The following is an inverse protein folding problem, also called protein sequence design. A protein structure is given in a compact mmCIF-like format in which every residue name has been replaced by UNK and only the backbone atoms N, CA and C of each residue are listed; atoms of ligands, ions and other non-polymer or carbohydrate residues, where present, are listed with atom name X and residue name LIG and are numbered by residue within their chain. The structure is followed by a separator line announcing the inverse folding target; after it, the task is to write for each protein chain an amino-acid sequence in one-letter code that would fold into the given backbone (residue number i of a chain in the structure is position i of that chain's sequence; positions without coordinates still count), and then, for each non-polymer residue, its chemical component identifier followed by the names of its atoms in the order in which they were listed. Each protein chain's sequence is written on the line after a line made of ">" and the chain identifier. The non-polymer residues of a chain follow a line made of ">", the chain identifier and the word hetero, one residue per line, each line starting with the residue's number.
data_IF_946918519687
#
_entry.id   IF_946918519687
#
_cell.length_a   1.000
_cell.length_b   1.000
_cell.length_c   1.000
_cell.angle_alpha   90.00
_cell.angle_beta   90.00
_cell.angle_gamma   90.00
#
_symmetry.space_group_name_H-M   'P 1'
#
loop_
_entity.id
_entity.type
_entity.pdbx_description
1 polymer ?
#
# COMPACT_ATOMS: atom_id res chain seq x y z
N UNK A 1 0.15 -0.45 -13.50
CA UNK A 1 -0.53 0.77 -12.54
C UNK A 1 0.02 2.00 -12.38
N UNK A 2 0.91 2.55 -11.25
CA UNK A 2 1.73 3.26 -11.39
C UNK A 2 2.33 4.01 -12.05
N UNK A 3 2.96 3.34 -12.89
CA UNK A 3 3.54 3.78 -14.28
C UNK A 3 2.59 4.25 -15.25
N UNK A 4 1.52 3.46 -15.16
CA UNK A 4 0.36 4.62 -16.01
C UNK A 4 -0.01 6.08 -15.57
N UNK A 5 -0.14 6.21 -14.03
CA UNK A 5 0.18 7.84 -12.98
C UNK A 5 1.01 8.32 -13.63
N UNK A 6 2.68 7.73 -13.61
CA UNK A 6 3.85 8.60 -13.56
C UNK A 6 3.80 8.88 -14.47
N UNK A 7 3.59 8.54 -15.93
CA UNK A 7 3.57 9.19 -17.59
C UNK A 7 2.16 10.22 -16.82
N UNK A 8 1.49 10.33 -16.43
CA UNK A 8 0.57 12.13 -16.17
C UNK A 8 1.29 12.80 -15.32
N UNK A 9 2.29 12.48 -14.05
CA UNK A 9 2.66 12.94 -12.94
C UNK A 9 3.72 12.94 -12.57
N UNK A 10 4.43 12.53 -13.45
CA UNK A 10 6.22 12.97 -13.42
C UNK A 10 6.96 12.92 -12.33
N UNK A 11 6.10 12.12 -11.61
CA UNK A 11 6.41 12.09 -9.74
C UNK A 11 8.26 11.63 -9.70
N UNK A 12 8.11 10.63 -10.14
CA UNK A 12 9.70 10.47 -10.18
C UNK A 12 10.44 10.27 -12.09
N UNK A 13 11.35 10.73 -11.80
CA UNK A 13 12.59 10.44 -13.24
C UNK A 13 13.27 9.80 -13.05
N UNK A 14 13.43 8.07 -14.08
CA UNK A 14 14.33 7.50 -14.46
C UNK A 14 15.81 8.32 -14.91
N UNK A 15 16.98 8.49 -14.30
CA UNK A 15 18.07 8.73 -14.67
C UNK A 15 18.70 7.53 -15.46
N UNK A 16 19.33 7.97 -16.90
CA UNK A 16 20.17 6.88 -17.54
C UNK A 16 19.08 5.68 -18.00
N UNK A 17 18.06 5.90 -18.08
CA UNK A 17 17.12 4.90 -18.65
C UNK A 17 17.02 5.70 -20.40
N UNK A 18 17.46 5.20 -21.47
CA UNK A 18 16.80 5.58 -22.57
C UNK A 18 15.48 5.17 -23.09
N UNK A 19 14.72 6.62 -22.86
CA UNK A 19 13.03 6.93 -22.94
C UNK A 19 12.49 5.92 -24.57
N UNK A 20 12.26 4.61 -24.05
CA UNK A 20 11.88 3.63 -24.80
C UNK A 20 10.92 3.39 -24.47
N UNK A 21 9.39 3.83 -24.62
CA UNK A 21 8.12 3.26 -24.52
C UNK A 21 7.64 2.03 -25.00
N UNK A 22 8.21 0.82 -24.76
CA UNK A 22 8.02 -0.28 -25.08
C UNK A 22 7.00 -1.16 -24.14
N UNK A 23 5.95 -2.60 -25.11
CA UNK A 23 5.44 -3.11 -24.33
C UNK A 23 6.42 -4.41 -23.09
N UNK A 24 7.78 -3.96 -23.15
CA UNK A 24 8.20 -4.39 -22.67
C UNK A 24 8.81 -3.97 -20.77
N UNK A 25 8.63 -2.58 -21.06
CA UNK A 25 8.41 -1.55 -19.70
C UNK A 25 7.14 -2.04 -19.04
N UNK A 26 6.46 -2.34 -19.74
CA UNK A 26 5.13 -2.64 -18.83
C UNK A 26 4.68 -4.06 -18.65
N UNK A 27 5.84 -5.29 -18.87
CA UNK A 27 5.70 -6.11 -18.73
C UNK A 27 7.21 -6.43 -16.87
N UNK A 28 8.02 -5.13 -17.14
CA UNK A 28 8.92 -5.22 -16.07
C UNK A 28 8.18 -4.80 -14.74
N UNK A 29 7.73 -3.59 -15.25
CA UNK A 29 6.69 -3.21 -14.07
C UNK A 29 5.51 -3.87 -13.53
N UNK A 30 5.05 -5.01 -14.35
CA UNK A 30 4.37 -6.00 -14.10
C UNK A 30 4.84 -7.07 -13.06
N UNK A 31 6.37 -7.45 -13.73
CA UNK A 31 7.15 -8.56 -12.83
C UNK A 31 7.74 -7.73 -11.70
N UNK A 32 8.02 -6.72 -11.27
CA UNK A 32 8.42 -6.30 -10.23
C UNK A 32 7.32 -5.81 -9.36
N UNK A 33 5.83 -5.48 -9.62
CA UNK A 33 4.68 -5.86 -8.97
C UNK A 33 4.68 -7.13 -8.67
N UNK A 34 5.01 -8.14 -9.22
CA UNK A 34 4.65 -9.40 -9.03
C UNK A 34 5.80 -10.25 -7.88
N UNK A 35 6.87 -8.95 -7.44
CA UNK A 35 7.66 -9.70 -6.32
C UNK A 35 7.34 -8.49 -5.13
N UNK A 36 6.74 -7.07 -5.41
CA UNK A 36 6.24 -6.35 -4.59
C UNK A 36 5.02 -6.73 -3.46
N UNK A 37 4.17 -6.96 -3.76
CA UNK A 37 2.91 -7.76 -3.33
C UNK A 37 3.53 -8.75 -2.21
N UNK A 38 4.18 -9.80 -3.19
CA UNK A 38 4.94 -11.12 -1.81
C UNK A 38 5.44 -10.80 -0.55
N UNK A 39 6.11 -9.62 -1.36
CA UNK A 39 7.88 -9.04 0.01
C UNK A 39 6.78 -8.47 0.33
N UNK A 40 5.35 -7.60 0.47
CA UNK A 40 5.11 -6.76 1.73
C UNK A 40 4.71 -7.33 2.78
N UNK A 41 3.77 -8.80 2.12
CA UNK A 41 2.96 -9.85 2.73
C UNK A 41 3.89 -10.38 3.88
N UNK A 42 5.07 -11.08 3.54
CA UNK A 42 5.90 -11.75 4.05
C UNK A 42 6.50 -11.25 5.10
N UNK A 43 7.50 -9.99 5.09
CA UNK A 43 7.75 -8.74 6.17
C UNK A 43 6.72 -8.49 6.71
N UNK A 44 5.38 -8.08 6.41
CA UNK A 44 4.30 -7.94 7.46
C UNK A 44 3.69 -9.18 8.54
N UNK A 45 4.36 -9.99 7.76
CA UNK A 45 3.73 -11.54 8.46
C UNK A 45 4.94 -11.54 9.42
N UNK A 46 6.44 -11.40 9.41
CA UNK A 46 7.23 -11.26 10.21
C UNK A 46 7.18 -10.61 11.43
N UNK A 47 6.80 -9.05 10.53
CA UNK A 47 6.43 -7.81 11.87
C UNK A 47 5.21 -8.83 12.34
N UNK A 48 4.32 -8.96 12.33
CA UNK A 48 3.10 -9.26 12.72
C UNK A 48 3.49 -10.54 13.92
N UNK A 49 4.57 -11.27 13.76
CA UNK A 49 4.90 -12.57 14.57
C UNK A 49 5.35 -11.56 15.61
N UNK A 50 5.80 -10.46 16.06
CA UNK A 50 6.65 -10.00 17.07
C UNK A 50 6.25 -9.37 18.11
N UNK A 51 6.48 -9.86 19.32
CA UNK A 51 5.06 -9.87 20.63
C UNK A 51 5.06 -8.40 21.21
N UNK A 52 5.62 -7.54 20.32
CA UNK A 52 5.39 -5.95 20.59
C UNK A 52 4.04 -5.68 19.98
N UNK A 53 3.73 -6.38 18.92
CA UNK A 53 2.09 -6.33 18.30
C UNK A 53 1.13 -6.79 19.31
N UNK A 54 1.35 -7.10 20.30
CA UNK A 54 0.05 -7.23 21.27
C UNK A 54 -0.29 -5.71 21.32
N UNK A 55 0.40 -4.75 21.44
CA UNK A 55 -0.06 -3.12 22.32
C UNK A 55 -1.19 -3.27 21.16
N UNK A 56 -1.58 -3.83 19.81
CA UNK A 56 -1.90 -2.46 18.81
C UNK A 56 -3.69 -3.70 18.78
N UNK A 57 -4.26 -4.83 19.82
CA UNK A 57 -4.99 -5.53 19.64
C UNK A 57 -5.91 -5.15 20.39
N UNK A 58 -6.07 -3.93 21.38
CA UNK A 58 -7.32 -3.51 21.91
C UNK A 58 -7.35 -2.40 21.96
N UNK A 59 -6.95 -1.87 20.89
CA UNK A 59 -7.02 -0.06 20.34
C UNK A 59 -8.74 0.27 20.11
N UNK A 60 -8.56 1.16 20.14
CA UNK A 60 -10.45 1.78 19.95
C UNK A 60 -10.61 1.14 18.97
N UNK A 61 -11.72 1.09 19.18
CA UNK A 61 -12.66 0.24 18.01
C UNK A 61 -13.13 1.19 17.02
N UNK A 62 -12.87 0.99 15.75
CA UNK A 62 -13.83 2.66 14.85
C UNK A 62 -14.82 1.24 13.89
N UNK A 63 -15.86 1.71 14.29
CA UNK A 63 -17.24 1.08 13.67
C UNK A 63 -17.80 2.13 12.52
N UNK A 64 -17.90 1.58 11.40
CA UNK A 64 -18.65 2.44 10.36
C UNK A 64 -19.79 1.38 9.96
N UNK A 65 -20.93 2.73 9.63
CA UNK A 65 -22.38 2.07 9.13
C UNK A 65 -21.58 1.97 7.30
N UNK A 66 -22.36 1.19 7.15
CA UNK A 66 -22.74 0.80 5.84
C UNK A 66 -22.31 2.00 4.57
N UNK A 67 -23.30 3.35 4.69
CA UNK A 67 -23.66 4.34 4.33
C UNK A 67 -21.53 4.99 4.66
N UNK A 68 -21.41 5.19 5.70
CA UNK A 68 -19.89 5.61 5.58
C UNK A 68 -18.94 4.31 4.56
N UNK A 69 -18.88 3.91 4.94
CA UNK A 69 -17.68 2.82 3.89
C UNK A 69 -18.20 2.75 2.50
N UNK A 70 -19.50 3.17 1.99
CA UNK A 70 -19.97 3.30 0.84
C UNK A 70 -19.52 4.96 0.51
N UNK A 71 -20.05 6.41 1.09
CA UNK A 71 -19.03 7.24 1.02
C UNK A 71 -17.28 7.45 1.08
N UNK A 72 -16.74 6.70 1.33
CA UNK A 72 -15.35 6.52 1.85
C UNK A 72 -14.85 5.58 0.59
N UNK A 73 -15.45 4.48 0.03
CA UNK A 73 -15.22 4.43 -1.14
C UNK A 73 -15.57 4.95 -2.11
N UNK A 74 -16.63 6.38 -2.04
CA UNK A 74 -16.96 7.05 -3.53
C UNK A 74 -15.90 8.43 -3.40
N UNK A 75 -15.59 8.29 -2.08
CA UNK A 75 -14.71 9.71 -1.91
C UNK A 75 -13.22 9.00 -2.55
N UNK A 76 -13.27 7.82 -2.35
CA UNK A 76 -11.83 7.24 -3.29
C UNK A 76 -11.74 7.07 -4.68
N UNK A 77 -12.89 7.06 -5.17
CA UNK A 77 -12.81 6.89 -6.42
C UNK A 77 -13.00 8.28 -7.31
N UNK A 78 -13.83 9.60 -6.51
CA UNK A 78 -13.20 10.76 -7.12
C UNK A 78 -12.44 11.32 -7.14
N UNK A 79 -11.06 10.79 -5.82
CA UNK A 79 -10.00 11.44 -5.60
C UNK A 79 -8.55 10.58 -6.46
N UNK A 80 -9.22 9.50 -7.46
CA UNK A 80 -8.36 8.89 -8.17
C UNK A 80 -9.00 9.58 -9.44
N UNK A 81 -10.20 10.20 -9.72
CA UNK A 81 -10.20 11.10 -10.95
C UNK A 81 -9.58 12.59 -10.71
N UNK A 82 -9.61 13.27 -9.14
CA UNK A 82 -9.22 14.29 -9.07
C UNK A 82 -7.81 13.86 -9.36
N UNK A 83 -7.09 13.32 -8.63
CA UNK A 83 -5.68 12.92 -9.66
C UNK A 83 -5.00 13.00 -10.81
N UNK A 84 -6.04 12.52 -11.99
CA UNK A 84 -5.97 12.33 -13.09
C UNK A 84 -6.48 13.86 -13.86
N UNK A 85 -6.64 14.67 -12.90
CA UNK A 85 -7.15 16.29 -13.57
C UNK A 85 -6.20 17.01 -12.91
N UNK A 86 -5.57 17.00 -12.04
CA UNK A 86 -4.69 17.81 -10.54
C UNK A 86 -3.00 16.98 -10.46
N UNK A 87 -2.74 16.26 -11.31
CA UNK A 87 -1.72 15.47 -11.06
C UNK A 87 -0.58 16.28 -9.82
N UNK A 88 -0.03 17.23 -10.26
CA UNK A 88 1.31 18.05 -9.46
C UNK A 88 1.03 18.62 -7.87
N UNK A 89 -0.89 18.67 -7.62
CA UNK A 89 -1.00 19.12 -6.47
C UNK A 89 -1.71 18.43 -5.89
N UNK A 90 -1.85 17.21 -5.83
CA UNK A 90 -2.78 15.56 -5.14
C UNK A 90 -1.55 14.27 -5.76
N UNK A 91 0.28 14.66 -5.94
CA UNK A 91 0.53 13.70 -5.28
C UNK A 91 0.10 12.55 -3.93
N UNK A 92 0.46 13.19 -3.28
CA UNK A 92 0.07 12.59 -1.34
C UNK A 92 -1.32 11.65 -1.66
N UNK A 93 -2.26 11.85 -2.72
CA UNK A 93 -3.44 11.40 -2.38
C UNK A 93 -3.25 9.92 -3.23
N UNK A 94 -2.16 9.73 -4.39
CA UNK A 94 -2.01 8.92 -4.95
C UNK A 94 -1.57 7.43 -3.76
N UNK A 95 -1.33 7.77 -3.11
CA UNK A 95 -0.55 6.95 -2.16
C UNK A 95 -2.15 6.38 -1.10
N UNK A 96 -3.16 6.77 -1.30
CA UNK A 96 -4.51 6.26 -0.43
C UNK A 96 -5.71 5.86 -1.14
N UNK A 97 -5.49 5.88 -2.22
CA UNK A 97 -7.07 5.98 -2.89
C UNK A 97 -7.43 4.58 -3.18
N UNK A 98 -6.26 3.76 -3.48
CA UNK A 98 -6.89 2.06 -3.23
C UNK A 98 -7.27 1.98 -2.33
N UNK A 99 -6.39 2.39 -1.42
CA UNK A 99 -7.10 1.53 -0.07
C UNK A 99 -8.54 2.35 0.40
N UNK A 100 -8.91 3.50 -0.41
CA UNK A 100 -10.12 4.14 0.31
C UNK A 100 -11.08 3.34 -0.51
N UNK A 101 -10.47 2.78 -1.63
CA UNK A 101 -11.69 2.47 -2.93
C UNK A 101 -11.95 0.50 -2.28
N UNK A 102 -10.83 -0.13 -1.97
CA UNK A 102 -10.99 -1.28 -2.24
C UNK A 102 -10.94 -2.45 -0.77
N UNK A 103 -10.87 -1.25 0.34
CA UNK A 103 -10.68 -2.21 1.59
C UNK A 103 -12.20 -1.84 1.78
N UNK A 104 -13.02 -0.53 1.66
CA UNK A 104 -14.44 -0.69 1.98
C UNK A 104 -15.05 -1.65 1.42
N UNK A 105 -14.88 -1.75 -0.23
CA UNK A 105 -15.56 -2.78 -1.06
C UNK A 105 -15.39 -4.22 -0.48
N UNK A 106 -14.48 -4.63 0.14
CA UNK A 106 -13.63 -5.72 0.94
C UNK A 106 -14.69 -6.07 1.84
N UNK A 107 -14.57 -4.89 2.83
CA UNK A 107 -15.46 -4.96 4.00
C UNK A 107 -16.85 -4.92 3.95
N UNK A 108 -17.41 -4.37 2.79
CA UNK A 108 -19.26 -4.92 2.21
C UNK A 108 -19.14 -5.89 1.56
N UNK A 109 -18.53 -6.82 1.04
CA UNK A 109 -18.38 -7.77 0.68
C UNK A 109 -18.36 -9.43 1.55
N UNK A 110 -17.98 -8.48 2.63
CA UNK A 110 -17.60 -9.61 3.56
C UNK A 110 -16.25 -10.70 3.55
N UNK A 111 -14.95 -9.53 3.00
CA UNK A 111 -14.01 -10.06 2.29
C UNK A 111 -12.76 -9.90 3.31
N UNK A 112 -11.89 -10.43 3.38
CA UNK A 112 -10.62 -9.79 4.86
C UNK A 112 -10.43 -8.54 4.37
N UNK A 113 -10.52 -7.69 4.89
CA UNK A 113 -10.17 -5.95 5.39
C UNK A 113 -9.48 -5.37 6.26
N UNK A 114 -9.06 -4.27 6.12
CA UNK A 114 -9.02 -4.22 7.31
C UNK A 114 -9.53 -3.28 8.06
N UNK A 115 -10.46 -2.18 7.54
CA UNK A 115 -11.52 -2.10 7.88
C UNK A 115 -12.25 -3.12 9.39
N UNK A 116 -12.57 -4.17 8.70
CA UNK A 116 -13.08 -5.11 9.38
C UNK A 116 -12.09 -5.47 10.51
N UNK A 117 -11.00 -5.49 10.75
CA UNK A 117 -10.42 -5.74 11.87
C UNK A 117 -10.00 -4.26 13.12
N UNK A 118 -10.40 -3.39 12.53
CA UNK A 118 -10.28 -1.69 13.11
C UNK A 118 -11.48 -1.82 14.14
N UNK A 119 -12.86 -2.15 13.33
CA UNK A 119 -13.74 -2.41 14.26
C UNK A 119 -14.20 -3.40 15.05
N UNK A 120 -12.97 -4.30 15.50
CA UNK A 120 -13.08 -5.18 17.05
C UNK A 120 -11.90 -4.46 17.30
N UNK A 121 -11.60 -3.32 17.14
CA UNK A 121 -10.77 -2.78 18.19
C UNK A 121 -8.77 -3.64 17.60
N UNK A 122 -8.95 -4.68 16.71
CA UNK A 122 -7.35 -4.99 15.96
C UNK A 122 -6.85 -4.33 15.20
N UNK A 123 -6.08 -3.89 15.40
CA UNK A 123 -5.59 -2.53 14.53
C UNK A 123 -3.58 -3.26 14.00
N UNK A 124 -3.46 -4.84 14.34
CA UNK A 124 -2.43 -5.59 14.55
C UNK A 124 -1.97 -5.42 12.91
N UNK A 125 -3.23 -5.74 11.90
CA UNK A 125 -3.25 -5.97 10.90
C UNK A 125 -2.54 -4.66 10.12
N UNK A 126 -3.57 -3.34 9.89
CA UNK A 126 -3.06 -2.14 9.88
C UNK A 126 -1.27 -1.85 10.19
N UNK A 127 -1.20 -2.15 11.17
CA UNK A 127 0.62 -1.76 11.61
C UNK A 127 1.19 -2.50 10.76
N UNK A 128 1.22 -4.19 10.77
CA UNK A 128 2.26 -4.98 10.46
C UNK A 128 1.99 -4.64 8.64
N UNK A 129 1.48 -4.48 8.15
CA UNK A 129 1.33 -3.71 7.05
C UNK A 129 1.86 -2.48 6.27
N UNK A 130 1.39 -1.49 7.22
CA UNK A 130 1.99 -0.03 7.37
C UNK A 130 3.79 -0.31 7.62
N UNK A 131 4.34 -1.14 8.62
CA UNK A 131 5.65 -1.49 8.85
C UNK A 131 6.09 -2.00 7.84
N UNK A 132 5.96 -3.14 7.21
CA UNK A 132 6.41 -4.12 6.72
C UNK A 132 6.55 -3.44 5.12
N UNK A 133 5.58 -2.35 4.81
CA UNK A 133 5.84 -1.68 3.73
C UNK A 133 7.42 -0.96 3.94
N UNK A 134 6.75 0.10 4.84
CA UNK A 134 7.80 0.55 5.66
C UNK A 134 9.86 0.56 5.24
N UNK A 135 9.68 -1.51 6.26
CA UNK A 135 10.86 -1.92 5.57
C UNK A 135 10.87 -2.29 4.26
N UNK A 136 10.14 -2.67 3.91
CA UNK A 136 10.32 -2.80 1.64
C UNK A 136 10.91 -1.85 1.44
N UNK A 137 10.22 -0.81 1.47
CA UNK A 137 10.55 0.87 1.21
C UNK A 137 12.57 1.02 1.21
N UNK A 138 12.83 0.96 2.81
CA UNK A 138 14.02 1.10 3.43
C UNK A 138 15.03 0.33 2.69
N UNK A 139 14.83 -0.66 2.12
CA UNK A 139 15.44 -1.71 1.51
C UNK A 139 15.58 -1.31 -0.37
N UNK A 140 14.26 -1.26 -0.39
CA UNK A 140 14.38 -0.46 -2.45
C UNK A 140 15.05 0.78 -2.40
N UNK A 141 14.63 2.13 -1.30
CA UNK A 141 15.71 3.22 -1.43
C UNK A 141 17.59 2.61 -1.44
N UNK A 142 17.53 1.63 -0.48
CA UNK A 142 19.34 0.99 -0.27
C UNK A 142 19.45 1.02 -1.60
N UNK A 143 18.86 -0.36 -1.94
CA UNK A 143 19.00 -0.53 -3.47
C UNK A 143 19.50 0.20 -4.44
N UNK A 144 18.03 1.34 -4.38
CA UNK A 144 17.94 2.38 -6.01
C UNK A 144 19.58 3.30 -5.76
N UNK A 145 20.25 3.67 -4.11
CA UNK A 145 21.26 4.60 -4.17
C UNK A 145 22.77 3.91 -4.67
N UNK A 146 22.59 2.40 -5.30
CA UNK A 146 23.75 1.99 -6.02
C UNK A 146 23.38 1.36 -7.35
N UNK A 147 21.88 1.63 -7.68
CA UNK A 147 21.56 1.37 -9.28
C UNK A 147 22.14 2.18 -10.21
N UNK A 148 22.38 1.41 -11.28
CA UNK A 148 22.97 2.79 -12.51
C UNK A 148 21.92 3.20 -13.04
N UNK A 149 20.70 2.39 -12.83
CA UNK A 149 19.73 3.48 -13.18
C UNK A 149 18.69 3.98 -12.15
N UNK A 150 18.86 5.29 -11.58
CA UNK A 150 18.34 5.60 -10.24
C UNK A 150 17.20 6.03 -10.80
N UNK A 151 16.14 5.99 -9.47
CA UNK A 151 15.37 6.84 -9.56
C UNK A 151 15.32 8.10 -8.69
N UNK A 152 14.95 9.38 -8.66
CA UNK A 152 15.08 10.59 -8.27
C UNK A 152 13.68 11.02 -8.15
N UNK A 153 13.64 11.00 -6.70
CA UNK A 153 12.39 12.18 -6.66
C UNK A 153 12.67 13.50 -6.46
N UNK A 154 11.60 14.55 -7.27
CA UNK A 154 11.29 15.63 -6.95
C UNK A 154 10.48 16.44 -6.33
N UNK A 155 10.55 16.30 -5.28
CA UNK A 155 9.70 16.58 -3.67
C UNK A 155 9.44 17.97 -3.07
N UNK A 156 10.02 18.62 -4.43
CA UNK A 156 9.46 20.28 -4.29
C UNK A 156 10.07 21.06 -2.63
N UNK A 157 9.80 21.16 -2.21
CA UNK A 157 9.31 22.08 -1.13
C UNK A 157 9.62 21.21 0.56
N UNK A 158 9.42 20.12 -0.05
CA UNK A 158 9.79 18.78 1.07
C UNK A 158 11.42 18.03 1.07
N UNK A 159 12.37 18.01 0.41
CA UNK A 159 13.20 17.60 -0.40
C UNK A 159 14.94 18.17 1.16
N UNK A 160 14.09 17.56 2.13
CA UNK A 160 14.98 17.47 2.95
C UNK A 160 15.48 16.33 4.39
N UNK A 161 16.46 15.79 5.08
CA UNK A 161 16.61 14.71 5.48
C UNK A 161 16.60 13.69 4.80
N UNK A 162 17.26 13.50 3.42
CA UNK A 162 17.20 12.33 2.86
C UNK A 162 17.91 10.95 3.48
N UNK A 163 17.60 10.60 3.34
CA UNK A 163 18.13 8.60 3.74
C UNK A 163 18.23 8.03 2.34
N UNK A 164 18.86 7.61 2.10
CA UNK A 164 19.33 7.38 0.35
C UNK A 164 19.08 8.47 -0.19
N UNK A 165 18.63 8.01 -1.48
CA UNK A 165 17.57 8.72 -2.51
C UNK A 165 16.34 9.74 -2.21
N UNK A 166 15.90 8.95 -0.87
CA UNK A 166 14.38 9.55 -0.79
C UNK A 166 14.40 10.31 0.87
N UNK A 167 13.76 11.70 0.35
CA UNK A 167 13.49 12.64 1.27
C UNK A 167 12.46 11.76 2.77
N UNK A 168 12.96 12.54 4.35
CA UNK A 168 12.55 11.28 5.54
C UNK A 168 10.81 11.41 5.01
N UNK A 169 10.02 12.57 4.37
CA UNK A 169 9.10 12.48 4.30
C UNK A 169 8.67 11.39 3.20
N UNK A 170 9.04 10.92 2.02
CA UNK A 170 8.43 10.38 1.30
C UNK A 170 8.22 8.72 1.90
N UNK A 171 8.92 8.35 2.79
CA UNK A 171 8.80 7.14 3.34
C UNK A 171 7.54 7.32 4.12
N UNK A 172 6.58 7.87 4.19
CA UNK A 172 5.56 8.12 5.39
C UNK A 172 4.39 7.64 3.90
N UNK A 173 4.81 7.95 2.54
CA UNK A 173 3.98 6.79 2.11
C UNK A 173 4.35 5.40 1.59
N UNK A 174 5.59 5.12 2.18
CA UNK A 174 4.64 3.50 2.34
C UNK A 174 4.04 2.59 3.73
N UNK A 175 3.38 3.87 4.50
CA UNK A 175 2.71 3.35 5.50
C UNK A 175 1.44 3.17 4.44
N UNK A 176 1.24 3.83 4.12
CA UNK A 176 -0.57 3.61 3.25
C UNK A 176 -0.51 2.69 2.66
N UNK A 177 0.85 2.72 1.83
CA UNK A 177 1.19 1.80 0.53
C UNK A 177 0.83 0.24 1.00
N UNK A 178 0.86 0.06 2.20
CA UNK A 178 0.95 -1.49 2.97
C UNK A 178 -0.60 -1.87 2.62
N UNK A 179 -0.92 -0.65 3.66
CA UNK A 179 -2.45 -0.91 3.38
C UNK A 179 -3.12 -1.48 2.43
N UNK A 180 -3.14 -0.29 0.84
CA UNK A 180 -3.31 -0.58 -0.22
C UNK A 180 -3.07 -1.99 -0.88
N UNK A 181 -1.29 -2.00 -0.65
CA UNK A 181 -1.20 -3.69 -0.88
C UNK A 181 -2.31 -5.11 -0.55
N UNK A 182 -2.52 -4.98 0.89
CA UNK A 182 -3.70 -5.97 1.43
C UNK A 182 -5.06 -5.26 1.02
N UNK A 183 -5.13 -4.55 0.25
CA UNK A 183 -6.56 -4.24 0.25
C UNK A 183 -6.80 -4.90 -1.15
N UNK A 184 -5.95 -4.36 -2.16
CA UNK A 184 -5.74 -4.78 -3.88
C UNK A 184 -6.13 -6.47 -3.40
N UNK A 185 -5.07 -7.08 -3.01
CA UNK A 185 -4.79 -7.86 -2.90
C UNK A 185 -6.02 -9.49 -2.44
N UNK A 186 -7.11 -8.64 -1.10
CA UNK A 186 -8.21 -9.39 -1.07
C UNK A 186 -9.13 -8.98 -1.98
N UNK A 187 -9.49 -7.91 -2.67
CA UNK A 187 -10.08 -7.54 -3.69
C UNK A 187 -9.94 -8.35 -5.09
N UNK A 188 -8.93 -9.00 -5.31
CA UNK A 188 -8.66 -9.25 -6.63
C UNK A 188 -8.61 -11.00 -6.65
N UNK A 189 -8.26 -11.08 -5.36
CA UNK A 189 -8.38 -12.45 -4.66
C UNK A 189 -9.59 -13.34 -4.50
N UNK A 190 -10.44 -12.07 -4.06
CA UNK A 190 -12.15 -12.33 -4.14
C UNK A 190 -12.82 -12.35 -5.26
N UNK A 191 -12.54 -11.73 -6.39
CA UNK A 191 -13.21 -11.60 -7.59
C UNK A 191 -12.81 -12.81 -8.64
N UNK A 192 -11.44 -13.30 -8.46
CA UNK A 192 -11.21 -14.61 -8.58
C UNK A 192 -11.61 -16.14 -8.14
N UNK A 193 -13.04 -15.70 -7.64
CA UNK A 193 -13.32 -16.91 -6.67
C UNK A 193 -12.26 -17.90 -5.79
N UNK A 194 -10.93 -17.11 -4.96
CA UNK A 194 -9.93 -18.16 -4.85
C UNK A 194 -10.20 -17.50 -3.38
N UNK A 195 -11.32 -17.67 -3.00
CA UNK A 195 -11.78 -17.72 -1.54
C UNK A 195 -11.13 -19.04 -0.50
N UNK A 196 -9.91 -18.65 0.25
CA UNK A 196 -9.17 -19.92 0.84
C UNK A 196 -9.91 -19.73 2.33
N UNK A 197 -10.67 -20.48 2.58
CA UNK A 197 -11.06 -20.69 3.70
C UNK A 197 -9.41 -21.19 5.20
N UNK A 198 -9.07 -20.10 4.79
CA UNK A 198 -7.71 -19.62 5.00
C UNK A 198 -7.77 -19.06 6.64
N UNK A 199 -8.14 -19.24 7.40
CA UNK A 199 -7.78 -19.13 8.99
C UNK A 199 -6.53 -18.98 9.08
N UNK A 200 -5.91 -17.80 8.80
CA UNK A 200 -4.22 -17.98 9.17
C UNK A 200 -4.78 -18.08 11.05
N UNK A 201 -3.75 -19.31 11.74
CA UNK A 201 -3.82 -19.28 13.01
C UNK A 201 -2.94 -18.41 13.92
N UNK A 202 -3.51 -17.28 14.14
CA UNK A 202 -3.35 -16.70 15.11
C UNK A 202 -2.65 -17.40 16.37
N UNK A 203 -1.94 -17.31 17.22
CA UNK A 203 -1.53 -18.01 18.58
C UNK A 203 -2.02 -17.40 19.26
N UNK A 204 -3.47 -18.58 19.67
CA UNK A 204 -4.19 -18.11 20.69
C UNK A 204 -5.56 -18.38 20.37
N UNK A 205 -5.79 -19.44 19.44
CA UNK A 205 -6.84 -19.83 19.20
C UNK A 205 -6.98 -21.66 19.78
N UNK A 206 -6.15 -22.04 20.90
CA UNK A 206 -6.77 -23.27 20.96
C UNK A 206 -7.54 -23.27 22.45
N UNK A 207 -8.59 -24.09 22.37
CA UNK A 207 -9.89 -24.01 23.21
C UNK A 207 -9.03 -24.67 24.39
N UNK A 208 -9.07 -24.02 25.55
CA UNK A 208 -8.70 -24.43 27.32
C UNK A 208 -9.91 -25.40 27.47
#
# INVERSE_FOLDING_TARGET
>A
MFEGINLVTENWVYIGAEENTDILDYLESSLAFSVVIPAVFEVSELIGSFGFMKRFSRLPALVFSRGQLVLIASLGALSLIALLIWPDALFPVTWLFLFFIFDPINRLTGRPSIAAQVERGDWRLAVAFGLGALVCGFFWEMWNNEATVSWEYNIGYFDFARIFEMPLMGYGGYLPFGLETYAVFHFVVGLLGWSSDSHVPMKGDEPS
#
